data_IF_007787486567
#
_entry.id   IF_007787486567
#
_cell.length_a   1.000
_cell.length_b   1.000
_cell.length_c   1.000
_cell.angle_alpha   90.00
_cell.angle_beta   90.00
_cell.angle_gamma   90.00
#
_symmetry.space_group_name_H-M   'P 1'
#
loop_
_entity.id
_entity.type
_entity.pdbx_description
1 polymer ?
#
# COMPACT_ATOMS: atom_id res chain seq x y z
N UNK A 1 -18.97 20.39 9.64
CA UNK A 1 -19.96 18.74 9.72
C UNK A 1 -18.97 17.59 9.56
N UNK A 2 -19.36 16.24 9.78
CA UNK A 2 -18.00 15.50 9.72
C UNK A 2 -17.59 14.79 8.60
N UNK A 3 -18.52 15.31 7.37
CA UNK A 3 -18.12 15.05 6.20
C UNK A 3 -16.99 16.27 6.06
N UNK A 4 -17.01 17.54 6.53
CA UNK A 4 -15.77 18.63 5.84
C UNK A 4 -14.54 17.50 6.47
N UNK A 5 -14.54 17.25 7.99
CA UNK A 5 -13.47 16.71 8.36
C UNK A 5 -13.02 15.33 7.74
N UNK A 6 -13.54 14.53 7.00
CA UNK A 6 -13.67 13.30 6.59
C UNK A 6 -12.74 13.86 4.93
N UNK A 7 -13.06 14.35 4.41
CA UNK A 7 -12.75 15.23 2.93
C UNK A 7 -11.22 15.66 3.47
N UNK A 8 -11.14 16.83 4.38
CA UNK A 8 -10.15 17.07 4.75
C UNK A 8 -8.87 16.12 5.31
N UNK A 9 -9.00 15.16 5.57
CA UNK A 9 -8.18 14.10 6.08
C UNK A 9 -8.00 13.15 4.42
N UNK A 10 -8.55 13.10 3.88
CA UNK A 10 -8.35 12.17 2.27
C UNK A 10 -7.44 13.30 1.96
N UNK A 11 -7.60 14.52 1.70
CA UNK A 11 -6.78 15.28 0.82
C UNK A 11 -5.44 15.59 1.51
N UNK A 12 -5.21 15.09 3.00
CA UNK A 12 -3.88 15.41 3.68
C UNK A 12 -3.29 13.83 3.16
N UNK A 13 -4.06 12.46 3.07
CA UNK A 13 -3.50 11.49 3.17
C UNK A 13 -2.91 11.24 1.25
N UNK A 14 -3.34 11.45 0.50
CA UNK A 14 -3.61 11.89 -0.52
C UNK A 14 -2.35 13.13 -1.25
N UNK A 15 -2.12 13.95 -0.34
CA UNK A 15 -0.75 15.22 -0.26
C UNK A 15 0.50 14.19 -0.79
N UNK A 16 1.22 15.13 -2.03
CA UNK A 16 2.12 14.27 -2.42
C UNK A 16 3.50 14.18 -1.57
N UNK A 17 3.83 15.34 -0.34
CA UNK A 17 4.58 14.95 0.41
C UNK A 17 4.02 13.58 1.66
N UNK A 18 3.47 13.36 1.58
CA UNK A 18 2.66 12.75 2.31
C UNK A 18 2.89 10.92 1.64
N UNK A 19 2.13 11.10 0.39
CA UNK A 19 2.79 10.23 -0.99
C UNK A 19 4.27 9.44 -0.45
N UNK A 20 4.73 10.61 -0.80
CA UNK A 20 6.61 10.32 -0.77
C UNK A 20 7.16 9.69 -0.23
N UNK A 21 6.57 10.39 1.90
CA UNK A 21 7.03 9.52 2.53
C UNK A 21 6.45 8.46 3.13
N UNK A 22 4.91 7.83 2.31
CA UNK A 22 4.68 6.50 2.48
C UNK A 22 5.85 5.61 1.64
N UNK A 23 5.99 5.66 0.07
CA UNK A 23 6.68 5.33 -0.64
C UNK A 23 8.16 5.31 -0.09
N UNK A 24 9.05 6.10 0.34
CA UNK A 24 9.97 5.67 0.69
C UNK A 24 10.07 5.10 2.02
N UNK A 25 9.09 4.68 3.02
CA UNK A 25 9.09 3.78 3.94
C UNK A 25 9.32 2.44 3.41
N UNK A 26 8.21 2.29 2.50
CA UNK A 26 7.65 0.79 1.94
C UNK A 26 8.97 0.34 1.55
N UNK A 27 9.85 1.21 0.62
CA UNK A 27 10.84 0.88 -0.18
C UNK A 27 12.13 0.62 1.03
N UNK A 28 11.93 1.01 2.24
CA UNK A 28 12.77 0.93 3.39
C UNK A 28 12.64 -0.57 3.90
N UNK A 29 11.28 -0.65 4.02
CA UNK A 29 11.10 -1.82 4.45
C UNK A 29 11.62 -3.10 4.38
N UNK A 30 11.61 -3.20 2.77
CA UNK A 30 11.92 -4.25 1.61
C UNK A 30 10.96 -5.69 2.12
N UNK A 31 10.01 -5.59 2.10
CA UNK A 31 8.73 -6.25 2.21
C UNK A 31 8.71 -7.10 1.03
N UNK A 32 8.10 -8.39 1.71
CA UNK A 32 7.90 -9.55 0.36
C UNK A 32 6.89 -8.63 -0.38
N UNK A 33 6.87 -9.53 -1.77
CA UNK A 33 5.78 -8.83 -2.73
C UNK A 33 4.52 -9.22 -2.29
N UNK A 34 3.26 -8.59 -2.85
CA UNK A 34 1.72 -9.07 -2.43
C UNK A 34 1.04 -10.26 -3.16
N UNK A 35 0.19 -10.66 -3.51
CA UNK A 35 -0.37 -11.40 -4.46
C UNK A 35 -0.47 -11.23 -6.00
N UNK A 36 -0.05 -9.68 -6.49
CA UNK A 36 0.19 -9.18 -7.89
C UNK A 36 1.83 -9.53 -8.11
N UNK A 37 2.69 -9.96 -7.06
CA UNK A 37 4.31 -10.36 -7.31
C UNK A 37 4.70 -9.00 -7.60
N UNK A 38 4.33 -7.84 -7.26
CA UNK A 38 5.17 -6.74 -8.03
C UNK A 38 6.24 -6.31 -6.70
N UNK A 39 7.66 -6.27 -6.76
CA UNK A 39 8.83 -6.10 -5.78
C UNK A 39 8.70 -4.58 -5.29
N UNK A 40 9.29 -4.04 -4.70
CA UNK A 40 9.40 -2.66 -3.78
C UNK A 40 10.15 -1.98 -5.17
N UNK A 41 11.26 -2.25 -6.12
CA UNK A 41 11.50 -1.84 -7.05
C UNK A 41 10.99 -1.60 -8.48
N UNK A 42 9.90 -2.36 -8.91
CA UNK A 42 8.74 -2.10 -9.25
C UNK A 42 7.92 -1.08 -9.29
N UNK A 43 7.18 -0.64 -8.04
CA UNK A 43 6.53 0.46 -7.49
C UNK A 43 6.50 1.72 -7.84
N UNK A 44 7.79 2.32 -8.41
CA UNK A 44 8.37 3.45 -8.64
C UNK A 44 7.57 3.49 -10.28
N UNK A 45 8.56 2.62 -11.36
CA UNK A 45 7.83 2.38 -12.44
C UNK A 45 6.14 2.37 -12.32
N UNK A 46 5.62 1.80 -11.82
CA UNK A 46 4.23 1.15 -11.66
C UNK A 46 3.33 2.90 -11.35
N UNK A 47 3.62 3.09 -10.40
CA UNK A 47 3.78 4.62 -9.87
C UNK A 47 3.35 5.53 -10.88
N UNK A 48 4.39 5.69 -11.67
CA UNK A 48 5.02 7.13 -12.78
C UNK A 48 3.45 6.73 -13.61
N UNK A 49 3.46 5.60 -14.26
CA UNK A 49 2.22 4.99 -15.03
C UNK A 49 0.83 5.06 -14.65
N UNK A 50 0.61 4.74 -13.69
CA UNK A 50 -0.72 4.50 -12.74
C UNK A 50 -0.93 5.19 -11.97
N UNK A 51 -0.59 6.80 -11.52
CA UNK A 51 -0.88 6.89 -10.15
C UNK A 51 -2.01 8.12 -10.19
N UNK A 52 -2.15 8.82 -11.55
CA UNK A 52 -3.49 9.20 -11.85
C UNK A 52 -5.05 8.75 -11.75
N UNK A 53 -4.99 7.47 -12.52
CA UNK A 53 -5.83 6.99 -12.22
C UNK A 53 -6.45 6.25 -10.43
N UNK A 54 -4.98 5.85 -10.01
CA UNK A 54 -5.03 5.42 -8.99
C UNK A 54 -5.45 6.59 -7.78
N UNK A 55 -5.38 7.79 -7.87
CA UNK A 55 -5.56 8.68 -6.97
C UNK A 55 -7.20 8.90 -6.95
N UNK A 56 -7.33 9.41 -8.77
CA UNK A 56 -9.03 9.15 -8.85
C UNK A 56 -9.92 8.21 -8.33
N UNK A 57 -9.30 6.78 -7.95
CA UNK A 57 -10.02 5.79 -7.68
C UNK A 57 -10.21 6.08 -6.65
N UNK A 58 -9.06 6.57 -5.21
CA UNK A 58 -9.15 6.93 -4.27
C UNK A 58 -9.96 8.22 -3.43
N UNK A 59 -10.28 8.96 -4.31
CA UNK A 59 -11.01 9.96 -4.10
C UNK A 59 -12.59 9.85 -4.80
N UNK A 60 -13.01 8.91 -5.21
CA UNK A 60 -14.18 8.26 -5.93
C UNK A 60 -14.66 7.27 -5.41
N UNK A 61 -13.79 6.88 -3.83
CA UNK A 61 -14.40 5.59 -3.48
C UNK A 61 -14.40 4.26 -4.14
N UNK A 62 -13.85 4.42 -5.15
CA UNK A 62 -13.76 2.70 -6.13
C UNK A 62 -13.04 2.23 -5.55
N UNK A 63 -11.65 2.50 -5.28
CA UNK A 63 -10.56 1.94 -4.80
C UNK A 63 -10.57 0.30 -4.45
N UNK A 64 -10.57 -0.92 -4.42
CA UNK A 64 -10.37 -2.05 -3.59
C UNK A 64 -9.34 -2.67 -3.82
N UNK A 65 -8.90 -2.69 -2.46
CA UNK A 65 -7.28 -3.25 -2.36
C UNK A 65 -7.80 -4.95 -2.74
N UNK A 66 -6.18 -5.27 -3.30
CA UNK A 66 -6.08 -6.73 -3.27
C UNK A 66 -6.55 -7.07 -1.79
N UNK A 67 -6.73 -8.33 -2.06
CA UNK A 67 -6.49 -10.05 -0.66
C UNK A 67 -5.04 -9.65 -0.41
N UNK A 68 -4.71 -10.17 0.64
CA UNK A 68 -3.11 -10.15 1.30
C UNK A 68 -3.08 -11.57 1.08
N UNK A 69 -2.06 -11.92 0.84
CA UNK A 69 -1.02 -13.17 0.15
C UNK A 69 -0.36 -13.93 1.48
N UNK A 70 -0.64 -14.93 1.72
CA UNK A 70 -0.40 -15.64 2.73
C UNK A 70 0.91 -16.31 2.76
N UNK A 71 2.46 -16.15 3.58
CA UNK A 71 3.27 -16.29 4.01
C UNK A 71 3.38 -17.22 5.10
N UNK A 72 4.31 -18.52 5.15
CA UNK A 72 4.99 -18.69 6.24
C UNK A 72 6.10 -18.49 7.03
N UNK A 73 6.50 -18.44 7.75
CA UNK A 73 7.33 -18.00 8.54
C UNK A 73 7.62 -18.95 10.12
N UNK A 74 9.11 -19.59 9.81
CA UNK A 74 9.90 -20.50 10.83
C UNK A 74 9.74 -19.82 12.24
N UNK A 75 9.08 -20.02 12.72
CA UNK A 75 9.59 -19.46 14.38
C UNK A 75 10.66 -20.02 15.17
N UNK A 76 11.35 -19.21 15.60
CA UNK A 76 12.78 -19.57 16.70
C UNK A 76 12.50 -20.71 17.31
N UNK A 77 11.31 -20.95 18.03
CA UNK A 77 10.83 -22.26 18.82
C UNK A 77 10.41 -23.12 18.66
N UNK A 78 9.83 -23.06 16.93
CA UNK A 78 9.52 -24.17 16.15
C UNK A 78 7.78 -23.87 15.79
N UNK A 79 7.67 -24.69 14.96
CA UNK A 79 6.12 -24.20 14.10
C UNK A 79 6.33 -23.29 13.34
N UNK A 80 4.77 -22.41 12.75
CA UNK A 80 5.13 -21.39 11.67
C UNK A 80 3.98 -20.13 12.28
N UNK A 81 4.78 -18.90 11.80
CA UNK A 81 4.01 -17.82 11.76
C UNK A 81 3.21 -17.41 10.35
N UNK A 82 1.95 -17.35 10.37
CA UNK A 82 1.01 -17.10 8.88
C UNK A 82 1.49 -15.31 8.84
N UNK A 83 2.16 -14.70 8.10
CA UNK A 83 1.67 -13.55 7.84
C UNK A 83 0.98 -13.25 6.70
N UNK A 84 0.32 -12.17 6.49
CA UNK A 84 -0.22 -11.57 5.32
C UNK A 84 0.28 -10.19 5.03
N UNK A 85 0.67 -10.66 3.92
CA UNK A 85 1.26 -9.73 2.72
C UNK A 85 0.23 -8.83 1.96
N UNK A 86 -0.10 -7.50 2.12
CA UNK A 86 -0.51 -7.37 1.07
C UNK A 86 -0.18 -6.16 -0.48
N UNK A 87 -0.50 -5.83 -1.51
CA UNK A 87 0.54 -5.57 -2.61
C UNK A 87 0.36 -3.79 -2.22
#
# INVERSE_FOLDING_TARGET
>A
SEKDGAESLLDKLLHTGNLNAAYKRVKQNRGAAGVDGMTVDELMPYLKENKDEFLESLRSGKYKPHPVRRVEIPKPDGGVRLLGVPT
#
